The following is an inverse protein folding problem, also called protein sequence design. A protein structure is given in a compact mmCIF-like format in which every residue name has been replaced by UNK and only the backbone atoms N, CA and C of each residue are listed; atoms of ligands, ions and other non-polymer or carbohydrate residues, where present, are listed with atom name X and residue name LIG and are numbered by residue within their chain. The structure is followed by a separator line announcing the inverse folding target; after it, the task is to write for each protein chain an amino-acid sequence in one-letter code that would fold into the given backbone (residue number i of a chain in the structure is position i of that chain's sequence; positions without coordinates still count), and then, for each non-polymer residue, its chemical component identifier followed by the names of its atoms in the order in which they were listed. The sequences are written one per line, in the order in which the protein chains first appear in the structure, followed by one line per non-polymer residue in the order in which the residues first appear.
data_IF_506976554673
#
_entry.id   IF_506976554673
#
_cell.length_a   1.000
_cell.length_b   1.000
_cell.length_c   1.000
_cell.angle_alpha   90.00
_cell.angle_beta   90.00
_cell.angle_gamma   90.00
#
_symmetry.space_group_name_H-M   'P 1'
#
loop_
_entity.id
_entity.type
_entity.pdbx_description
1 polymer ?
#
# COMPACT_ATOMS: atom_id res chain seq x y z
N UNK A 1 37.39 5.85 4.99
CA UNK A 1 35.45 6.11 4.69
C UNK A 1 35.48 5.06 3.45
N UNK A 2 34.52 4.78 3.06
CA UNK A 2 33.85 3.81 2.19
C UNK A 2 34.38 4.99 0.70
N UNK A 3 34.88 3.96 -0.24
CA UNK A 3 34.63 4.89 -1.40
C UNK A 3 33.34 5.12 -1.60
N UNK A 4 33.09 6.39 -2.17
CA UNK A 4 31.61 6.94 -2.89
C UNK A 4 31.25 6.24 -3.97
N UNK A 5 30.22 5.50 -4.19
CA UNK A 5 29.55 4.84 -5.09
C UNK A 5 28.66 5.08 -5.87
N UNK A 6 27.98 4.94 -7.23
CA UNK A 6 26.67 5.87 -8.17
C UNK A 6 25.44 4.50 -7.36
N UNK A 7 24.83 4.73 -7.20
CA UNK A 7 23.60 3.76 -7.17
C UNK A 7 22.52 4.27 -7.61
N UNK A 8 21.69 3.57 -8.78
CA UNK A 8 20.92 3.84 -9.43
C UNK A 8 19.33 3.05 -8.66
N UNK A 9 18.08 4.09 -8.61
CA UNK A 9 16.84 3.82 -8.12
C UNK A 9 15.73 3.71 -9.50
N UNK A 10 15.28 2.53 -9.41
CA UNK A 10 14.62 2.97 -10.75
C UNK A 10 13.02 2.34 -9.69
N UNK A 11 12.40 3.63 -9.79
CA UNK A 11 10.82 4.19 -9.13
C UNK A 11 11.03 5.25 -8.14
N UNK A 12 10.09 6.25 -8.12
CA UNK A 12 9.76 7.41 -7.52
C UNK A 12 8.78 6.74 -6.24
N UNK A 13 8.58 5.97 -5.67
CA UNK A 13 7.67 5.68 -4.39
C UNK A 13 8.28 6.11 -3.34
N UNK A 14 7.75 5.53 -2.32
CA UNK A 14 7.60 5.38 -0.93
C UNK A 14 9.39 4.77 -0.93
N UNK A 15 9.32 3.64 -1.36
CA UNK A 15 10.75 2.75 -1.13
C UNK A 15 11.85 3.30 -1.89
N UNK A 16 11.55 4.04 -3.18
CA UNK A 16 12.72 4.23 -3.70
C UNK A 16 13.58 5.65 -3.24
N UNK A 17 12.10 6.23 -2.91
CA UNK A 17 12.67 7.82 -2.02
C UNK A 17 13.22 7.45 -0.85
N UNK A 18 12.75 6.46 0.24
CA UNK A 18 13.48 6.21 0.91
C UNK A 18 14.28 5.49 1.35
N UNK A 19 15.10 4.36 -0.36
CA UNK A 19 16.18 4.15 -0.37
C UNK A 19 17.21 5.17 -0.60
N UNK A 20 16.96 6.37 -1.63
CA UNK A 20 17.48 6.88 -2.30
C UNK A 20 18.10 8.32 -0.65
N UNK A 21 17.18 8.62 -0.32
CA UNK A 21 17.73 9.52 1.54
C UNK A 21 18.86 8.20 2.23
N UNK A 22 18.34 7.35 2.24
CA UNK A 22 19.56 6.41 2.97
C UNK A 22 20.66 6.51 2.37
N UNK A 23 20.75 5.87 1.21
CA UNK A 23 21.88 5.69 0.04
C UNK A 23 22.82 6.97 0.24
N UNK A 24 21.75 8.29 0.49
CA UNK A 24 22.46 9.78 0.26
C UNK A 24 23.24 10.37 1.61
N UNK A 25 22.74 9.58 2.59
CA UNK A 25 22.55 9.98 3.87
C UNK A 25 24.04 9.03 4.42
N UNK A 26 24.28 7.85 3.66
CA UNK A 26 25.69 6.79 3.85
C UNK A 26 26.88 7.56 2.92
N UNK A 27 26.50 8.57 1.94
CA UNK A 27 27.39 9.05 1.56
C UNK A 27 27.46 8.88 -0.18
N UNK A 28 26.78 7.61 -0.96
CA UNK A 28 26.73 7.81 -2.02
C UNK A 28 26.03 8.53 -2.97
N UNK A 29 26.11 8.64 -4.18
CA UNK A 29 25.74 9.25 -5.41
C UNK A 29 24.23 8.31 -5.60
N UNK A 30 23.37 9.34 -5.97
CA UNK A 30 22.06 8.61 -6.16
C UNK A 30 21.79 8.78 -7.70
N UNK A 31 20.98 8.06 -8.47
CA UNK A 31 19.90 8.38 -9.51
C UNK A 31 18.59 7.65 -9.86
N UNK A 32 18.06 8.69 -9.91
CA UNK A 32 16.43 8.01 -9.59
C UNK A 32 15.97 8.02 -11.15
N UNK A 33 15.28 6.97 -11.68
CA UNK A 33 14.14 7.11 -12.81
C UNK A 33 13.10 6.57 -12.29
N UNK A 34 12.24 7.42 -12.56
CA UNK A 34 10.97 7.80 -12.54
C UNK A 34 10.01 7.65 -13.58
N UNK A 35 8.75 6.68 -14.37
CA UNK A 35 8.17 7.37 -15.25
C UNK A 35 7.13 8.49 -15.04
N UNK A 36 6.85 8.77 -14.18
CA UNK A 36 5.92 10.00 -13.71
C UNK A 36 7.02 10.85 -12.69
N UNK A 37 6.48 12.26 -12.02
CA UNK A 37 6.97 12.81 -11.52
C UNK A 37 6.70 12.29 -10.09
N UNK A 38 8.11 12.26 -8.94
CA UNK A 38 7.44 11.12 -7.99
C UNK A 38 6.59 11.32 -6.91
N UNK A 39 6.33 12.21 -6.53
CA UNK A 39 4.74 12.88 -6.07
C UNK A 39 3.60 11.67 -6.74
N UNK A 40 3.62 11.89 -8.00
CA UNK A 40 2.58 11.12 -8.59
C UNK A 40 2.74 9.57 -8.70
N UNK A 41 3.52 8.81 -8.12
CA UNK A 41 3.81 7.24 -7.70
C UNK A 41 2.65 7.07 -7.19
N UNK A 42 2.29 5.61 -7.04
CA UNK A 42 1.01 5.20 -6.40
C UNK A 42 0.79 5.12 -5.15
N UNK A 43 2.17 5.22 -4.50
CA UNK A 43 2.02 5.29 -3.03
C UNK A 43 1.08 6.72 -2.61
N UNK A 44 0.60 7.62 -3.26
CA UNK A 44 0.01 8.83 -3.16
C UNK A 44 -1.63 7.78 -2.85
N UNK A 45 -1.79 7.34 -3.28
CA UNK A 45 -3.06 6.60 -3.29
C UNK A 45 -3.45 6.10 -2.09
N UNK A 46 -2.11 5.43 -0.59
CA UNK A 46 -2.61 4.87 0.28
C UNK A 46 -3.47 5.95 0.88
N UNK A 47 -4.61 5.13 1.64
CA UNK A 47 -5.58 6.17 2.36
C UNK A 47 -5.47 5.56 3.96
N UNK A 48 -5.39 4.64 4.10
CA UNK A 48 -5.74 3.51 5.69
C UNK A 48 -4.55 3.69 6.57
N UNK A 49 -3.05 3.84 6.29
CA UNK A 49 -2.67 4.15 7.09
C UNK A 49 -0.69 3.29 7.24
N UNK A 50 -0.20 3.39 8.13
CA UNK A 50 0.66 2.68 8.42
C UNK A 50 0.80 1.69 9.85
N UNK A 51 0.96 0.75 9.37
CA UNK A 51 1.27 0.18 10.91
C UNK A 51 2.82 -0.12 11.48
N UNK A 52 2.75 0.12 12.93
CA UNK A 52 3.89 0.16 13.94
C UNK A 52 2.91 -0.39 15.44
N UNK A 53 3.93 -1.01 15.91
CA UNK A 53 3.47 -1.56 17.50
C UNK A 53 4.03 -0.29 18.28
N UNK A 54 3.68 1.00 18.28
CA UNK A 54 4.14 2.38 19.32
C UNK A 54 3.17 1.96 20.98
N UNK A 55 2.46 1.03 20.78
CA UNK A 55 1.24 1.11 22.37
C UNK A 55 1.17 1.97 22.98
N UNK A 56 0.84 3.18 21.97
CA UNK A 56 0.80 4.91 23.30
C UNK A 56 -0.88 4.73 23.82
N UNK A 57 -1.78 3.84 23.52
CA UNK A 57 -3.30 3.00 23.92
C UNK A 57 -3.03 2.25 25.09
N UNK A 58 -1.92 1.86 25.43
CA UNK A 58 -1.60 1.05 26.43
C UNK A 58 -2.35 -0.19 26.96
N UNK A 59 -2.42 -0.72 25.14
CA UNK A 59 -3.56 -2.02 24.79
C UNK A 59 -2.72 -3.18 25.13
N UNK A 60 -1.37 -3.38 25.36
CA UNK A 60 -0.02 -4.33 25.82
C UNK A 60 0.37 -4.71 23.89
N UNK A 61 0.30 -3.76 23.15
CA UNK A 61 0.44 -3.89 22.00
C UNK A 61 2.40 -4.17 22.00
N UNK A 62 3.14 -4.79 20.79
CA UNK A 62 4.49 -5.09 20.59
C UNK A 62 4.39 -5.79 19.69
N UNK A 63 6.28 -5.23 18.82
CA UNK A 63 6.60 -6.10 17.77
C UNK A 63 6.29 -7.61 17.56
N UNK A 64 6.43 -8.18 18.79
CA UNK A 64 6.30 -9.78 18.41
C UNK A 64 4.80 -9.73 17.84
N UNK A 65 4.07 -9.18 18.58
CA UNK A 65 2.11 -9.41 18.34
C UNK A 65 1.75 -8.68 16.80
N UNK A 66 3.21 -7.71 16.75
CA UNK A 66 2.65 -7.26 14.82
C UNK A 66 3.34 -8.25 13.80
N UNK A 67 4.82 -8.91 14.57
CA UNK A 67 5.34 -9.93 13.69
C UNK A 67 4.28 -11.21 13.65
N UNK A 68 3.49 -11.65 14.90
CA UNK A 68 2.64 -12.92 14.89
C UNK A 68 1.26 -12.43 13.60
N UNK A 69 0.66 -11.14 13.62
CA UNK A 69 -0.07 -11.17 12.87
C UNK A 69 -0.08 -11.33 11.56
N UNK A 70 1.25 -10.56 11.73
CA UNK A 70 2.03 -10.91 9.99
C UNK A 70 2.61 -12.27 9.06
N UNK A 71 2.56 -12.88 10.25
CA UNK A 71 2.85 -14.43 9.97
C UNK A 71 1.93 -15.28 9.95
N UNK A 72 1.12 -15.04 10.66
CA UNK A 72 -0.42 -15.43 10.28
C UNK A 72 -0.90 -14.79 9.09
N UNK A 73 -1.13 -14.00 8.67
CA UNK A 73 -1.46 -12.92 7.89
C UNK A 73 -0.96 -13.19 6.51
N UNK A 74 -0.28 -14.07 6.59
CA UNK A 74 0.88 -14.39 5.11
C UNK A 74 0.38 -15.70 5.36
N UNK A 75 -0.35 -16.70 5.71
CA UNK A 75 -0.22 -18.06 6.00
C UNK A 75 0.65 -19.03 6.17
N UNK A 76 1.77 -18.39 6.85
CA UNK A 76 2.99 -19.18 7.29
C UNK A 76 3.86 -18.69 5.59
N UNK A 77 3.56 -18.60 4.75
CA UNK A 77 4.19 -18.42 3.42
C UNK A 77 5.65 -17.29 3.94
N UNK A 78 5.67 -16.38 4.52
CA UNK A 78 6.66 -15.38 4.70
C UNK A 78 7.70 -15.74 4.85
N UNK A 79 9.09 -15.53 4.96
CA UNK A 79 10.24 -15.83 4.82
C UNK A 79 10.27 -14.58 6.40
N UNK A 80 10.18 -15.02 7.90
CA UNK A 80 10.44 -14.27 8.95
C UNK A 80 10.91 -13.88 9.73
N UNK A 81 12.68 -14.02 9.16
CA UNK A 81 13.32 -13.21 10.03
C UNK A 81 13.32 -11.28 9.66
N UNK A 82 13.16 -11.18 7.96
CA UNK A 82 12.86 -9.88 7.56
C UNK A 82 11.42 -9.43 8.16
N UNK A 83 10.42 -10.26 8.23
CA UNK A 83 9.13 -9.40 8.73
C UNK A 83 8.84 -9.44 9.98
N UNK A 84 10.09 -10.58 11.04
CA UNK A 84 10.57 -9.50 12.81
C UNK A 84 11.44 -8.50 12.91
N UNK A 85 12.37 -8.25 11.71
CA UNK A 85 13.27 -7.11 11.92
C UNK A 85 12.01 -5.98 11.15
N UNK A 86 10.96 -5.82 10.44
CA UNK A 86 10.25 -5.14 9.82
C UNK A 86 9.32 -4.38 10.89
N UNK A 87 8.97 -5.74 11.87
CA UNK A 87 7.98 -5.08 13.03
C UNK A 87 8.56 -4.53 14.25
N UNK A 88 9.84 -4.40 14.76
CA UNK A 88 10.83 -3.96 14.91
C UNK A 88 10.91 -3.02 15.19
N UNK A 89 11.16 -2.01 13.28
CA UNK A 89 11.53 -1.37 13.12
C UNK A 89 10.53 -0.34 12.85
N UNK A 90 9.37 -0.85 12.60
CA UNK A 90 7.84 -0.34 12.30
C UNK A 90 8.04 1.15 13.28
N UNK A 91 7.53 0.78 14.42
CA UNK A 91 8.19 1.67 15.42
C UNK A 91 8.31 3.02 15.42
N UNK A 92 9.56 2.94 15.22
CA UNK A 92 11.10 4.01 14.92
C UNK A 92 11.14 4.97 13.33
N UNK A 93 10.34 4.14 12.73
CA UNK A 93 9.79 4.17 11.09
C UNK A 93 8.78 4.96 11.45
N UNK A 94 7.65 4.80 11.70
CA UNK A 94 6.69 6.01 12.42
C UNK A 94 6.90 7.30 12.95
N UNK A 95 7.98 7.18 14.11
CA UNK A 95 8.54 8.62 14.57
C UNK A 95 9.58 9.26 13.60
N UNK A 96 10.35 8.58 12.66
CA UNK A 96 11.05 9.11 12.18
C UNK A 96 10.20 10.44 11.06
N UNK A 97 9.02 9.42 10.50
CA UNK A 97 8.23 10.22 9.56
C UNK A 97 7.44 11.33 10.38
N UNK A 98 6.82 11.05 12.12
CA UNK A 98 6.60 12.50 12.52
C UNK A 98 7.60 13.10 12.86
N UNK A 99 8.54 13.19 12.61
CA UNK A 99 9.71 13.72 12.74
C UNK A 99 9.89 14.53 11.55
N UNK A 100 9.67 14.31 10.77
CA UNK A 100 9.82 14.41 8.93
C UNK A 100 9.05 15.89 8.85
N UNK A 101 7.91 15.70 9.97
CA UNK A 101 6.47 16.65 9.26
C UNK A 101 5.33 16.15 8.92
N UNK A 102 5.42 14.83 8.96
CA UNK A 102 4.46 14.20 7.85
C UNK A 102 3.17 14.15 9.07
N UNK A 103 2.37 14.75 9.02
CA UNK A 103 1.23 15.13 9.80
C UNK A 103 0.02 14.23 10.31
N UNK A 104 0.51 13.21 10.90
CA UNK A 104 -0.02 12.02 11.38
C UNK A 104 -1.35 12.92 12.32
N UNK A 105 -2.56 12.18 12.31
CA UNK A 105 -3.76 12.84 13.53
C UNK A 105 -3.07 12.20 14.81
N UNK A 106 -3.74 13.18 15.95
CA UNK A 106 -3.44 13.46 17.47
C UNK A 106 -4.25 13.00 18.00
N UNK A 107 -4.34 12.81 19.20
CA UNK A 107 -5.64 12.78 20.53
C UNK A 107 -5.42 14.38 20.74
N UNK A 108 -6.10 14.25 21.32
CA UNK A 108 -6.80 15.43 22.38
C UNK A 108 -5.54 15.82 22.94
N UNK A 109 -4.51 14.90 23.75
CA UNK A 109 -3.11 15.19 24.45
C UNK A 109 -2.32 15.72 23.38
N UNK A 110 -2.59 15.56 22.36
CA UNK A 110 -1.33 15.72 21.33
C UNK A 110 -0.61 14.40 20.65
N UNK A 111 -0.53 13.63 21.13
CA UNK A 111 0.37 12.23 21.20
C UNK A 111 -0.55 11.89 19.66
N UNK A 112 0.09 10.52 19.10
CA UNK A 112 0.14 10.25 17.85
C UNK A 112 -1.27 9.30 18.06
N UNK A 113 -2.30 9.40 16.83
CA UNK A 113 -3.36 8.72 17.22
C UNK A 113 -3.14 7.59 16.06
N UNK A 114 -3.74 6.40 16.44
CA UNK A 114 -3.77 4.86 16.09
C UNK A 114 -5.29 4.57 16.20
N UNK A 115 -5.62 3.81 14.47
CA UNK A 115 -6.84 3.15 14.62
C UNK A 115 -6.68 1.82 14.28
N UNK A 116 -7.68 1.04 14.14
CA UNK A 116 -7.50 -0.59 13.75
C UNK A 116 -7.60 -0.73 12.32
N UNK A 117 -7.19 -1.74 12.35
CA UNK A 117 -7.34 -1.95 10.55
C UNK A 117 -7.20 -3.53 10.48
N UNK A 118 -7.74 -4.15 9.04
CA UNK A 118 -7.86 -5.13 8.40
C UNK A 118 -6.84 -6.20 9.64
N UNK A 119 -6.96 -7.43 10.15
CA UNK A 119 -6.08 -8.93 10.43
C UNK A 119 -5.62 -8.28 11.89
N UNK A 120 -5.81 -7.29 12.09
CA UNK A 120 -5.55 -7.01 13.77
C UNK A 120 -6.54 -6.16 14.66
N UNK A 121 -6.62 -6.60 15.61
CA UNK A 121 -7.59 -6.50 16.76
C UNK A 121 -6.73 -5.00 17.77
N UNK A 122 -5.33 -4.53 17.63
CA UNK A 122 -4.69 -3.78 18.12
C UNK A 122 -4.56 -2.30 17.43
N UNK A 123 -4.77 -1.29 17.92
CA UNK A 123 -4.79 0.28 17.29
C UNK A 123 -3.49 0.45 17.22
N UNK A 124 -2.26 0.11 16.30
CA UNK A 124 -1.35 0.37 15.43
C UNK A 124 -0.89 0.89 14.43
N UNK A 125 -2.12 1.22 13.50
CA UNK A 125 -2.19 1.69 12.04
C UNK A 125 -2.34 3.41 12.57
N UNK A 126 -0.79 4.06 12.47
CA UNK A 126 -0.98 5.44 12.36
C UNK A 126 -1.26 6.05 10.83
N UNK A 127 -2.27 7.21 10.92
CA UNK A 127 -2.90 7.72 9.92
C UNK A 127 -2.32 9.43 9.89
N UNK A 128 -2.75 9.90 8.69
CA UNK A 128 -3.59 11.44 8.40
C UNK A 128 -4.47 11.45 7.14
N UNK A 129 -5.60 11.60 7.71
CA UNK A 129 -6.23 11.54 7.29
C UNK A 129 -7.37 10.55 7.01
N UNK A 130 -7.54 10.83 5.58
CA UNK A 130 -7.63 9.40 4.47
C UNK A 130 -6.54 9.64 3.71
N UNK A 131 -5.41 10.15 3.77
CA UNK A 131 -4.10 11.22 2.65
C UNK A 131 -2.66 10.26 3.25
N UNK A 132 -2.84 9.48 3.97
CA UNK A 132 -1.48 9.37 4.94
C UNK A 132 -0.62 8.71 3.71
N UNK A 133 -0.63 7.98 2.46
CA UNK A 133 0.08 7.85 1.14
C UNK A 133 1.07 8.81 0.57
N UNK A 134 -0.24 10.21 0.24
CA UNK A 134 0.46 11.44 0.28
C UNK A 134 1.50 12.05 1.13
N UNK A 135 1.13 12.29 2.29
CA UNK A 135 1.47 12.64 3.08
C UNK A 135 2.89 12.08 3.47
N UNK A 136 2.85 10.97 3.50
CA UNK A 136 4.12 9.79 3.23
C UNK A 136 4.87 10.35 2.48
N UNK A 137 4.45 10.59 1.36
CA UNK A 137 5.37 10.48 -0.17
C UNK A 137 6.08 11.97 -0.64
N UNK A 138 5.04 13.11 0.34
CA UNK A 138 5.32 14.61 0.86
C UNK A 138 6.44 14.54 1.07
N UNK A 139 6.76 14.31 2.48
CA UNK A 139 7.47 14.56 3.23
C UNK A 139 8.59 13.85 3.21
N UNK A 140 8.59 12.60 1.76
CA UNK A 140 10.09 11.53 1.66
C UNK A 140 10.48 12.71 0.57
N UNK A 141 10.11 12.80 -0.11
CA UNK A 141 10.19 14.15 -1.18
C UNK A 141 11.12 14.79 -1.32
N UNK A 142 10.85 15.81 -0.01
CA UNK A 142 11.13 16.80 0.94
C UNK A 142 12.78 16.28 0.92
N UNK A 143 12.76 15.42 1.64
CA UNK A 143 13.90 15.26 2.79
C UNK A 143 14.79 14.55 1.25
N UNK A 144 14.61 13.93 0.61
CA UNK A 144 14.79 13.59 -0.82
C UNK A 144 15.56 15.02 -1.45
N UNK A 145 14.56 15.83 -2.04
CA UNK A 145 15.19 17.23 -2.65
C UNK A 145 16.09 17.75 -1.66
N UNK A 146 16.24 18.28 -0.26
CA UNK A 146 17.43 18.50 0.12
C UNK A 146 19.23 17.74 -0.50
N UNK A 147 19.06 16.40 -0.76
CA UNK A 147 19.86 16.00 -1.20
C UNK A 147 20.32 16.38 -2.98
N UNK A 148 19.05 16.51 -3.49
CA UNK A 148 19.05 17.55 -4.70
C UNK A 148 20.06 18.27 -4.52
N UNK A 149 19.73 19.09 -3.77
CA UNK A 149 20.69 20.77 -4.05
C UNK A 149 21.98 20.62 -3.42
N UNK A 150 22.51 19.60 -2.99
CA UNK A 150 23.87 18.69 -2.58
C UNK A 150 24.45 18.06 -3.89
N UNK A 151 23.95 18.04 -4.53
CA UNK A 151 24.66 17.36 -6.10
C UNK A 151 24.89 15.78 -5.75
N UNK A 152 24.01 15.21 -4.54
CA UNK A 152 24.05 13.83 -3.87
C UNK A 152 22.96 12.97 -4.65
N UNK A 153 21.83 13.37 -5.03
CA UNK A 153 20.24 12.85 -5.57
C UNK A 153 20.32 13.40 -7.02
N UNK A 154 20.11 12.56 -7.81
CA UNK A 154 19.70 13.43 -9.39
C UNK A 154 18.19 12.92 -9.49
N UNK A 155 17.27 13.27 -10.08
CA UNK A 155 15.87 12.64 -10.68
C UNK A 155 15.51 13.14 -11.66
N UNK A 156 15.30 11.85 -12.72
CA UNK A 156 15.09 11.37 -14.26
C UNK A 156 13.78 10.87 -13.94
N UNK A 157 12.63 12.02 -14.13
CA UNK A 157 11.08 12.19 -13.92
C UNK A 157 10.93 12.12 -15.59
N UNK A 158 9.65 10.93 -15.87
CA UNK A 158 9.57 11.06 -17.25
C UNK A 158 10.27 10.14 -17.71
N UNK A 159 11.18 8.80 -17.15
CA UNK A 159 11.88 8.10 -17.81
C UNK A 159 11.05 7.10 -17.73
N UNK A 160 11.22 6.05 -18.42
CA UNK A 160 11.13 4.46 -18.57
C UNK A 160 12.23 3.47 -18.78
N UNK A 161 11.76 2.90 -17.66
CA UNK A 161 12.98 1.52 -17.87
C UNK A 161 12.46 0.63 -18.70
N UNK A 162 14.30 0.13 -19.55
CA UNK A 162 14.39 -0.44 -20.73
C UNK A 162 14.81 -2.07 -20.35
N UNK A 163 15.99 -1.77 -19.17
CA UNK A 163 16.60 -2.96 -19.02
C UNK A 163 17.84 -2.89 -17.82
N UNK A 164 18.09 -4.13 -17.14
CA UNK A 164 19.50 -3.56 -16.67
C UNK A 164 20.71 -3.97 -17.68
N UNK A 165 21.92 -3.14 -17.32
CA UNK A 165 22.94 -3.48 -18.09
C UNK A 165 23.70 -4.48 -17.40
N UNK A 166 24.14 -5.50 -17.96
CA UNK A 166 25.52 -6.67 -17.33
C UNK A 166 26.49 -6.73 -17.93
N UNK A 167 27.64 -7.03 -16.96
CA UNK A 167 28.96 -7.15 -17.58
C UNK A 167 29.01 -8.90 -17.87
N UNK A 168 30.03 -9.42 -18.38
CA UNK A 168 30.65 -10.76 -18.68
C UNK A 168 30.61 -11.85 -17.58
N UNK A 169 30.48 -11.60 -16.43
CA UNK A 169 29.82 -12.19 -15.72
C UNK A 169 28.37 -12.06 -14.98
N UNK A 170 27.78 -11.57 -15.74
CA UNK A 170 26.35 -11.42 -15.27
C UNK A 170 26.32 -10.51 -14.35
N UNK A 171 26.49 -9.57 -13.37
CA UNK A 171 26.94 -8.66 -12.50
C UNK A 171 26.26 -7.32 -13.30
N UNK A 172 25.24 -6.91 -12.37
CA UNK A 172 24.23 -5.52 -12.93
C UNK A 172 25.32 -4.29 -12.83
N UNK A 173 25.43 -3.93 -13.84
CA UNK A 173 26.11 -2.88 -14.03
C UNK A 173 26.11 -1.14 -14.14
N UNK A 174 24.34 -0.95 -14.39
CA UNK A 174 23.58 -0.46 -14.50
C UNK A 174 21.79 -0.38 -15.30
N UNK A 175 21.80 0.87 -16.25
CA UNK A 175 20.57 0.72 -16.19
C UNK A 175 20.40 0.86 -17.83
N UNK A 176 19.71 0.45 -18.69
CA UNK A 176 19.22 1.39 -20.12
C UNK A 176 17.69 1.84 -19.72
N UNK A 177 17.55 3.15 -20.17
CA UNK A 177 16.42 3.93 -19.92
C UNK A 177 16.24 5.11 -21.21
N UNK A 178 15.21 5.17 -20.98
CA UNK A 178 14.57 5.91 -22.49
C UNK A 178 14.08 7.48 -21.86
N UNK A 179 14.47 8.62 -22.22
CA UNK A 179 13.50 9.96 -22.09
C UNK A 179 12.28 10.01 -22.86
N UNK A 180 11.17 9.47 -22.08
CA UNK A 180 9.45 9.77 -23.04
C UNK A 180 9.51 11.73 -23.60
N UNK A 181 10.02 12.81 -23.64
CA UNK A 181 9.96 13.85 -23.89
C UNK A 181 11.31 13.76 -25.21
N UNK A 182 12.53 13.47 -24.95
CA UNK A 182 13.39 13.43 -25.85
C UNK A 182 13.21 11.93 -27.13
N UNK A 183 12.74 10.84 -26.90
CA UNK A 183 13.01 9.59 -26.78
C UNK A 183 14.31 8.87 -27.04
N UNK A 184 15.33 9.54 -26.50
CA UNK A 184 16.79 9.17 -26.82
C UNK A 184 16.47 8.42 -25.67
N UNK A 185 17.22 7.38 -25.82
CA UNK A 185 17.67 5.95 -24.86
C UNK A 185 18.62 6.09 -24.88
N UNK A 186 20.07 5.79 -23.35
CA UNK A 186 20.82 6.04 -22.61
C UNK A 186 20.82 4.96 -21.86
N UNK A 187 22.23 4.74 -21.84
CA UNK A 187 22.36 3.82 -20.46
C UNK A 187 23.57 4.37 -19.44
N UNK A 188 22.91 4.24 -18.25
CA UNK A 188 23.62 5.10 -16.74
C UNK A 188 24.13 3.83 -16.68
N UNK A 189 25.31 3.81 -15.98
CA UNK A 189 26.41 3.15 -15.28
C UNK A 189 26.69 3.05 -13.86
N UNK A 190 26.29 1.98 -13.02
CA UNK A 190 26.04 2.16 -11.61
C UNK A 190 26.93 1.14 -11.08
N UNK A 191 27.02 1.32 -9.69
CA UNK A 191 28.13 0.28 -8.85
C UNK A 191 26.59 -0.66 -8.34
N UNK A 192 25.31 0.06 -8.17
CA UNK A 192 24.09 -1.11 -7.98
C UNK A 192 23.05 -0.43 -8.19
N UNK A 193 22.07 -1.50 -8.85
CA UNK A 193 20.98 -0.99 -9.33
C UNK A 193 19.70 -1.33 -7.90
N UNK A 194 19.00 -0.77 -7.56
CA UNK A 194 17.46 -0.81 -6.79
C UNK A 194 16.10 -0.65 -7.75
N UNK A 195 15.57 -1.74 -7.97
CA UNK A 195 14.53 -1.91 -8.30
C UNK A 195 12.85 -1.70 -7.36
N UNK A 196 12.43 -0.39 -7.39
CA UNK A 196 11.32 -0.10 -6.84
C UNK A 196 10.30 0.44 -7.24
N UNK A 197 9.72 -0.55 -8.47
CA UNK A 197 9.29 0.13 -10.01
C UNK A 197 7.59 0.24 -9.06
N UNK A 198 7.21 -0.62 -8.06
CA UNK A 198 5.86 -0.56 -7.70
C UNK A 198 5.23 -2.43 -8.24
N UNK A 199 4.05 -2.69 -8.55
CA UNK A 199 3.32 -3.63 -8.88
C UNK A 199 2.76 -3.55 -9.97
N UNK A 200 1.93 -4.50 -10.20
CA UNK A 200 1.79 -4.96 -11.71
C UNK A 200 0.07 -5.06 -11.87
N UNK A 201 -0.74 -4.31 -11.08
CA UNK A 201 -2.10 -4.13 -10.75
C UNK A 201 -3.04 -4.18 -12.52
N UNK A 202 -2.50 -3.47 -13.11
CA UNK A 202 -2.76 -3.24 -14.42
C UNK A 202 -3.48 -4.70 -15.09
N UNK A 203 -3.01 -5.66 -14.85
CA UNK A 203 -2.96 -6.56 -15.84
C UNK A 203 -4.12 -7.40 -15.50
N UNK A 204 -4.74 -6.98 -14.89
CA UNK A 204 -6.18 -7.68 -14.20
C UNK A 204 -7.32 -6.85 -14.92
N UNK A 205 -7.09 -5.68 -15.57
CA UNK A 205 -8.23 -4.81 -16.15
C UNK A 205 -9.00 -3.79 -14.96
N UNK A 206 -9.80 -4.78 -14.05
CA UNK A 206 -10.65 -3.74 -13.04
C UNK A 206 -9.65 -4.07 -11.89
N UNK A 207 -9.30 -2.62 -11.48
CA UNK A 207 -8.01 -2.59 -10.32
C UNK A 207 -8.17 -1.30 -9.86
N UNK A 208 -8.27 -1.35 -8.54
CA UNK A 208 -7.40 0.03 -7.52
C UNK A 208 -6.08 0.54 -8.14
N UNK A 209 -4.95 -0.20 -8.69
CA UNK A 209 -3.85 0.39 -8.85
C UNK A 209 -3.89 1.59 -10.07
N UNK A 210 -2.62 2.63 -10.03
CA UNK A 210 -2.78 3.36 -10.46
C UNK A 210 -2.10 2.82 -12.32
N UNK A 211 -2.68 3.28 -13.33
CA UNK A 211 -2.56 2.87 -15.04
C UNK A 211 -0.72 2.62 -15.09
N UNK A 212 -0.21 3.36 -14.17
CA UNK A 212 1.36 3.13 -14.15
C UNK A 212 1.99 1.58 -13.38
N UNK A 213 1.15 1.06 -13.18
CA UNK A 213 1.65 -0.10 -12.36
C UNK A 213 1.54 -0.97 -13.32
N UNK A 214 1.94 -1.14 -14.36
CA UNK A 214 2.39 -1.94 -15.29
C UNK A 214 2.99 -3.82 -15.47
N UNK A 215 4.03 -3.76 -14.57
CA UNK A 215 4.55 -4.79 -13.69
C UNK A 215 6.56 -4.69 -15.01
N UNK A 216 6.24 -3.73 -15.65
CA UNK A 216 6.76 -4.06 -16.94
C UNK A 216 8.56 -4.02 -16.61
N UNK A 217 8.98 -3.24 -15.42
CA UNK A 217 10.29 -3.39 -15.17
C UNK A 217 10.83 -4.68 -14.01
N UNK A 218 9.66 -5.21 -13.56
CA UNK A 218 9.90 -6.76 -13.14
C UNK A 218 9.99 -7.70 -13.90
N UNK A 219 8.98 -7.62 -15.22
CA UNK A 219 9.20 -8.52 -16.26
C UNK A 219 10.01 -8.31 -17.19
N UNK A 220 10.80 -7.48 -17.39
CA UNK A 220 12.10 -7.25 -18.04
C UNK A 220 13.50 -7.83 -16.96
N UNK A 221 13.14 -7.29 -16.01
CA UNK A 221 14.69 -7.37 -14.78
C UNK A 221 14.46 -9.56 -14.72
N UNK A 222 13.47 -9.98 -14.84
CA UNK A 222 12.55 -11.60 -14.67
C UNK A 222 13.37 -11.81 -15.73
N UNK A 223 13.04 -11.29 -17.31
CA UNK A 223 13.42 -12.01 -18.35
C UNK A 223 14.86 -12.08 -18.67
N UNK A 224 15.45 -11.24 -17.90
CA UNK A 224 16.81 -10.84 -18.18
C UNK A 224 17.98 -11.61 -16.91
N UNK A 225 16.90 -12.47 -16.21
CA UNK A 225 17.76 -13.76 -15.16
C UNK A 225 17.51 -13.37 -13.78
N UNK A 226 16.47 -12.62 -13.17
CA UNK A 226 16.51 -12.45 -12.14
C UNK A 226 15.52 -13.11 -11.33
N UNK A 227 15.31 -13.82 -10.27
CA UNK A 227 14.73 -14.48 -9.68
C UNK A 227 13.39 -13.99 -9.59
N UNK A 228 12.32 -14.45 -9.92
CA UNK A 228 10.93 -14.02 -9.11
C UNK A 228 10.01 -14.60 -8.43
N UNK A 229 9.48 -14.51 -7.17
CA UNK A 229 8.94 -15.15 -6.33
C UNK A 229 7.39 -14.98 -6.03
N UNK A 230 7.05 -16.04 -5.94
CA UNK A 230 5.00 -15.92 -5.52
C UNK A 230 4.53 -15.08 -6.93
N UNK A 231 4.55 -15.19 -8.11
CA UNK A 231 3.81 -13.85 -8.54
C UNK A 231 2.51 -14.65 -8.86
N UNK A 232 1.87 -15.84 -8.44
CA UNK A 232 0.58 -16.26 -8.46
C UNK A 232 -0.35 -15.61 -7.21
N UNK A 233 0.55 -14.83 -5.93
CA UNK A 233 -0.13 -14.18 -4.83
C UNK A 233 -0.42 -12.85 -5.07
N UNK A 234 -1.73 -12.89 -5.51
CA UNK A 234 -2.35 -11.74 -6.07
C UNK A 234 -3.53 -11.54 -4.95
N UNK A 235 -3.33 -10.06 -4.47
CA UNK A 235 -4.15 -9.72 -3.27
C UNK A 235 -5.52 -8.80 -4.01
N UNK A 236 -6.63 -9.16 -3.77
CA UNK A 236 -8.07 -8.77 -4.28
C UNK A 236 -8.42 -7.81 -2.67
N UNK A 237 -8.68 -6.26 -2.91
CA UNK A 237 -9.59 -5.60 -1.61
C UNK A 237 -10.60 -5.71 -1.48
N UNK A 238 -11.20 -5.84 -0.46
CA UNK A 238 -12.90 -6.73 -0.67
C UNK A 238 -13.80 -5.22 -1.06
N UNK A 239 -13.50 -4.19 -0.57
CA UNK A 239 -14.19 -3.03 -0.93
C UNK A 239 -13.67 -2.02 -1.79
N UNK A 240 -14.12 -1.73 -3.25
CA UNK A 240 -13.86 -0.27 -4.03
C UNK A 240 -15.29 -0.59 -4.82
N UNK A 241 -15.21 1.08 -4.90
CA UNK A 241 -16.51 1.82 -5.73
C UNK A 241 -15.84 1.16 -7.31
N UNK A 242 -16.77 0.57 -8.13
CA UNK A 242 -17.08 -0.23 -9.19
C UNK A 242 -17.01 1.69 -10.21
N UNK A 243 -15.98 2.22 -10.79
CA UNK A 243 -16.50 2.73 -11.88
C UNK A 243 -16.24 2.39 -13.61
N UNK A 244 -16.73 3.26 -14.52
CA UNK A 244 -16.55 2.77 -15.91
C UNK A 244 -15.07 2.81 -15.61
N UNK A 245 -14.47 3.68 -15.87
CA UNK A 245 -12.82 3.65 -15.76
C UNK A 245 -12.11 2.73 -14.84
N UNK A 246 -11.82 2.78 -13.64
CA UNK A 246 -11.53 1.63 -12.63
C UNK A 246 -12.20 1.81 -11.41
N UNK A 247 -11.57 0.44 -10.68
CA UNK A 247 -12.10 0.75 -9.35
C UNK A 247 -11.87 1.58 -8.30
N UNK A 248 -12.42 2.24 -7.38
CA UNK A 248 -11.90 3.46 -6.57
C UNK A 248 -11.77 2.87 -5.24
N UNK A 249 -10.33 2.96 -4.74
CA UNK A 249 -10.62 2.32 -3.64
C UNK A 249 -11.46 2.68 -2.36
N UNK A 250 -12.18 2.03 -1.28
CA UNK A 250 -12.53 2.99 -0.17
C UNK A 250 -11.74 1.83 0.84
N UNK A 251 -11.01 2.99 1.31
CA UNK A 251 -10.37 2.30 2.92
C UNK A 251 -10.96 1.09 3.49
N UNK A 252 -10.02 0.21 3.75
CA UNK A 252 -10.22 -0.87 4.92
C UNK A 252 -10.39 0.10 6.53
N UNK A 253 -10.11 0.91 6.37
CA UNK A 253 -10.42 1.76 7.90
C UNK A 253 -11.46 2.09 8.40
N UNK A 254 -12.63 2.37 7.16
CA UNK A 254 -13.93 2.36 7.16
C UNK A 254 -14.90 1.07 7.84
N UNK A 255 -14.16 -0.32 7.69
CA UNK A 255 -14.13 -1.39 8.58
C UNK A 255 -13.42 -1.59 9.80
N UNK A 256 -12.42 -0.81 9.91
CA UNK A 256 -11.66 -0.31 11.00
C UNK A 256 -12.39 0.42 12.30
N UNK A 257 -13.35 1.29 11.55
CA UNK A 257 -14.14 2.53 12.48
C UNK A 257 -15.55 2.00 13.18
N UNK A 258 -15.80 0.57 12.10
CA UNK A 258 -17.12 0.27 11.97
C UNK A 258 -18.44 -0.14 11.10
N UNK A 259 -17.63 0.32 9.54
CA UNK A 259 -18.38 0.11 8.65
C UNK A 259 -18.58 -1.56 8.27
N UNK A 260 -19.68 -1.67 8.15
CA UNK A 260 -20.42 -3.21 7.55
C UNK A 260 -20.80 -3.76 6.63
N UNK A 261 -20.82 -5.00 6.13
CA UNK A 261 -20.57 -5.57 4.97
C UNK A 261 -21.98 -6.26 4.78
N UNK A 262 -23.01 -5.70 4.17
CA UNK A 262 -24.15 -6.88 4.31
C UNK A 262 -24.95 -7.25 2.72
N UNK A 263 -25.52 -7.93 2.48
CA UNK A 263 -26.65 -8.02 1.33
C UNK A 263 -27.94 -8.46 2.05
N UNK A 264 -29.31 -7.97 1.06
CA UNK A 264 -30.56 -8.35 1.97
C UNK A 264 -30.25 -10.19 2.03
N UNK A 265 -31.37 -10.41 3.07
CA UNK A 265 -31.34 -12.00 3.19
C UNK A 265 -32.16 -12.42 2.37
N UNK A 266 -33.21 -11.63 1.22
CA UNK A 266 -33.84 -11.71 0.20
C UNK A 266 -33.31 -11.32 -1.32
N UNK A 267 -32.51 -11.56 -1.49
CA UNK A 267 -31.78 -11.17 -2.99
C UNK A 267 -32.41 -10.37 -3.60
N UNK A 268 -33.99 -10.66 -4.16
CA UNK A 268 -35.31 -9.79 -4.42
C UNK A 268 -35.67 -9.00 -3.71
N UNK A 269 -35.44 -8.54 -2.52
CA UNK A 269 -35.93 -7.60 -1.86
C UNK A 269 -35.97 -6.00 -3.14
N UNK A 270 -37.41 -5.47 -2.64
CA UNK A 270 -37.65 -4.62 -4.15
C UNK A 270 -37.42 -3.44 -3.19
N UNK A 271 -37.16 -3.30 -1.90
CA UNK A 271 -36.86 -1.95 -1.11
C UNK A 271 -35.87 -1.23 -1.23
N UNK A 272 -35.27 -0.02 -1.21
CA UNK A 272 -34.46 0.91 -1.31
C UNK A 272 -32.98 0.32 0.32
N UNK A 273 -31.87 0.26 -0.12
CA UNK A 273 -30.90 -0.27 1.45
C UNK A 273 -31.25 0.39 2.74
N UNK A 274 -31.95 1.87 2.53
CA UNK A 274 -32.06 2.61 3.85
C UNK A 274 -33.39 2.40 4.16
N UNK A 275 -34.11 1.54 3.93
CA UNK A 275 -35.42 1.02 4.48
C UNK A 275 -35.82 -0.99 4.83
N UNK A 276 -34.40 -1.49 3.96
CA UNK A 276 -34.23 -2.91 4.45
C UNK A 276 -34.18 -2.92 5.95
N UNK A 277 -34.83 -3.49 7.30
CA UNK A 277 -34.20 -3.57 8.19
C UNK A 277 -33.86 -4.07 8.74
N UNK A 278 -32.47 -4.12 10.10
CA UNK A 278 -31.23 -4.68 9.96
C UNK A 278 -31.83 -6.19 10.47
N UNK A 279 -32.92 -6.77 10.96
CA UNK A 279 -33.39 -7.85 11.11
C UNK A 279 -33.43 -8.73 9.60
N UNK A 280 -33.44 -8.15 8.48
CA UNK A 280 -33.93 -8.51 7.15
C UNK A 280 -32.13 -8.47 6.59
N UNK A 281 -31.08 -7.91 7.03
CA UNK A 281 -30.04 -7.70 6.15
C UNK A 281 -29.21 -9.18 6.81
N UNK A 282 -28.33 -9.34 5.94
CA UNK A 282 -27.27 -10.73 6.38
C UNK A 282 -26.06 -10.23 6.41
N UNK A 283 -25.62 -9.91 7.34
CA UNK A 283 -23.93 -9.47 8.07
C UNK A 283 -22.74 -10.60 7.70
N UNK A 284 -22.36 -11.31 6.84
CA UNK A 284 -21.94 -12.27 6.55
C UNK A 284 -20.37 -12.43 6.97
N UNK A 285 -19.78 -11.16 7.55
CA UNK A 285 -18.18 -11.64 8.58
C UNK A 285 -18.90 -11.62 9.56
N UNK A 286 -19.66 -11.07 10.21
CA UNK A 286 -20.02 -11.17 11.43
C UNK A 286 -21.05 -12.12 11.95
N UNK A 287 -21.41 -12.73 11.14
CA UNK A 287 -22.36 -14.44 11.12
C UNK A 287 -21.18 -15.74 11.13
N UNK A 288 -20.02 -15.00 10.22
CA UNK A 288 -19.15 -16.05 10.20
C UNK A 288 -17.85 -16.44 10.95
N UNK A 289 -17.91 -14.81 12.08
CA UNK A 289 -16.53 -14.95 12.70
C UNK A 289 -17.40 -13.85 13.52
N UNK A 290 -17.85 -13.98 14.95
CA UNK A 290 -18.58 -13.31 16.00
C UNK A 290 -17.31 -12.26 16.36
N UNK A 291 -15.77 -12.59 16.39
CA UNK A 291 -14.75 -12.01 16.90
C UNK A 291 -14.17 -10.99 16.17
N UNK A 292 -13.77 -11.03 14.95
CA UNK A 292 -13.34 -10.65 13.89
C UNK A 292 -14.37 -9.52 13.36
N UNK A 293 -15.33 -10.15 12.49
CA UNK A 293 -16.62 -9.63 12.41
C UNK A 293 -15.86 -9.27 10.87
N UNK A 294 -16.71 -7.77 11.18
CA UNK A 294 -15.84 -6.99 9.63
C UNK A 294 -14.06 -6.33 9.34
N UNK A 295 -13.06 -6.84 10.49
CA UNK A 295 -11.71 -6.96 10.92
C UNK A 295 -11.20 -8.51 10.42
N UNK A 296 -11.72 -9.34 9.91
CA UNK A 296 -11.59 -10.46 9.16
C UNK A 296 -10.29 -10.19 7.68
N UNK A 297 -9.31 -10.91 8.15
CA UNK A 297 -8.57 -10.40 6.48
C UNK A 297 -8.88 -10.30 5.23
N UNK A 298 -8.34 -9.81 4.39
CA UNK A 298 -8.69 -9.07 3.08
C UNK A 298 -9.34 -10.46 2.04
N UNK A 299 -8.28 -11.78 2.79
CA UNK A 299 -8.46 -12.83 1.31
C UNK A 299 -10.09 -13.72 1.91
N UNK A 300 -9.87 -13.51 3.17
CA UNK A 300 -11.27 -14.13 3.92
C UNK A 300 -12.38 -13.30 3.36
N UNK A 301 -12.54 -11.67 3.84
CA UNK A 301 -13.38 -11.16 3.44
C UNK A 301 -13.97 -11.03 2.08
N UNK A 302 -12.78 -11.07 1.07
CA UNK A 302 -13.08 -11.23 -0.23
C UNK A 302 -13.65 -12.30 -1.04
N UNK A 303 -13.20 -13.65 -0.33
CA UNK A 303 -13.76 -14.73 -0.05
C UNK A 303 -15.13 -14.96 -0.15
N UNK A 304 -15.61 -14.32 0.96
CA UNK A 304 -17.34 -14.64 1.58
C UNK A 304 -17.93 -13.57 0.50
N UNK A 305 -17.59 -12.54 0.05
CA UNK A 305 -18.15 -11.52 -1.22
C UNK A 305 -18.40 -12.45 -2.16
N UNK A 306 -17.36 -13.36 -2.38
CA UNK A 306 -17.42 -14.08 -4.00
C UNK A 306 -18.18 -14.82 -3.80
N UNK A 307 -18.15 -16.01 -2.56
CA UNK A 307 -19.43 -16.87 -2.33
C UNK A 307 -20.54 -16.48 -2.44
N UNK A 308 -20.60 -15.19 -1.64
CA UNK A 308 -22.13 -14.30 -1.58
C UNK A 308 -23.13 -14.76 -2.74
N UNK A 309 -21.79 -13.63 -3.78
CA UNK A 309 -22.14 -13.12 -5.25
C UNK A 309 -22.12 -14.61 -6.18
N UNK A 310 -21.81 -15.66 -5.93
CA UNK A 310 -21.80 -17.19 -6.85
C UNK A 310 -22.85 -17.46 -5.91
N UNK A 311 -23.90 -17.31 -5.10
CA UNK A 311 -24.44 -18.22 -4.33
C UNK A 311 -25.93 -17.11 -4.99
N UNK A 312 -25.74 -16.48 -5.73
CA UNK A 312 -27.01 -15.67 -6.57
C UNK A 312 -27.66 -14.38 -5.27
N UNK A 313 -26.45 -13.86 -4.10
CA UNK A 313 -27.17 -13.35 -3.31
C UNK A 313 -26.34 -12.36 -3.33
N UNK A 314 -25.88 -12.12 -4.21
CA UNK A 314 -25.60 -10.33 -4.61
C UNK A 314 -26.58 -9.58 -4.75
N UNK A 315 -26.31 -7.88 -4.42
CA UNK A 315 -27.17 -6.94 -5.10
C UNK A 315 -28.50 -7.00 -5.95
N UNK A 316 -29.50 -7.58 -5.95
CA UNK A 316 -30.64 -7.14 -7.39
C UNK A 316 -29.70 -7.97 -8.86
N UNK A 317 -29.55 -9.19 -8.29
CA UNK A 317 -28.68 -9.78 -9.87
C UNK A 317 -27.28 -9.49 -9.83
N UNK A 318 -26.71 -8.24 -9.07
CA UNK A 318 -25.33 -7.78 -9.37
C UNK A 318 -24.30 -8.69 -8.74
N UNK A 319 -23.24 -8.74 -9.07
CA UNK A 319 -22.09 -8.92 -8.23
C UNK A 319 -21.38 -8.33 -7.07
N UNK A 320 -21.77 -7.95 -6.25
CA UNK A 320 -21.46 -6.85 -5.26
C UNK A 320 -22.68 -6.91 -4.06
N UNK A 321 -21.83 -6.16 -3.36
CA UNK A 321 -22.93 -6.75 -1.84
C UNK A 321 -22.66 -4.58 -1.50
N UNK A 322 -23.29 -4.49 -0.01
CA UNK A 322 -23.53 -3.20 0.53
C UNK A 322 -22.16 -2.55 1.39
N UNK A 323 -21.54 -1.74 1.63
CA UNK A 323 -20.51 -1.30 2.77
C UNK A 323 -21.64 -0.31 3.51
N UNK A 324 -21.86 -0.78 4.73
CA UNK A 324 -22.95 0.56 5.61
C UNK A 324 -22.11 1.29 6.59
N UNK A 325 -22.22 2.65 6.33
CA UNK A 325 -21.67 3.32 7.16
C UNK A 325 -22.43 4.61 8.22
N UNK A 326 -23.89 3.76 7.69
CA UNK A 326 -24.67 5.12 8.16
C UNK A 326 -24.91 5.40 10.00
N UNK A 327 -24.30 4.38 10.58
CA UNK A 327 -24.06 4.37 12.07
C UNK A 327 -23.14 5.22 12.44
N UNK A 328 -22.07 5.17 11.52
CA UNK A 328 -20.87 6.24 11.56
C UNK A 328 -21.26 7.60 11.52
N UNK A 329 -22.23 7.95 10.75
CA UNK A 329 -22.38 9.08 10.07
C UNK A 329 -23.48 9.85 11.64
N UNK A 330 -23.98 9.21 11.98
CA UNK A 330 -25.18 9.35 12.97
C UNK A 330 -24.15 9.56 14.35
N UNK A 331 -23.66 8.41 14.93
CA UNK A 331 -22.78 8.62 15.98
C UNK A 331 -21.65 9.94 16.13
N UNK A 332 -20.81 10.20 14.40
CA UNK A 332 -19.99 11.36 14.50
C UNK A 332 -20.46 12.45 13.96
N UNK A 333 -21.79 12.72 13.93
CA UNK A 333 -22.89 13.64 13.68
C UNK A 333 -22.22 14.60 12.21
N UNK A 334 -22.88 14.56 11.35
CA UNK A 334 -21.87 15.07 10.06
C UNK A 334 -22.38 16.21 10.09
N UNK A 335 -21.88 16.70 8.82
CA UNK A 335 -21.13 16.46 7.92
C UNK A 335 -19.48 16.81 8.28
N UNK A 336 -17.84 16.44 8.01
CA UNK A 336 -16.76 16.60 7.52
C UNK A 336 -16.68 16.94 6.11
#
# INVERSE_FOLDING_TARGET
MAAQRTVVVVGGGLAGLMAAMKLAEAGHKVKIFSLVPVKRSHSVCAQGGINGAVNLRGEGDSPFLHFEDTITGGDFLNHQPPVMRMAERAPAIIYLLDRMGVPFNRTSEGLLSFRRFGGTLKHRTAYAGATTGQQLLYALDEQVRRWETQNRVEKYEGYEFLGIVKDEEGRCRGITAQNLKTMEIEAHGADAVVIASGGNGVIFGKSTNSIINTGSAVSICYQQGVKYGNPEMVQIHPTAIPGEDKCRLISESVRGEGGRIWTPRNPNDPRVPTDIPEADRWYMCEELDSKYGNLLSRDIVSFIIYCTCRMNRGIKERQQVYLDITQLHESKGGPY
#
